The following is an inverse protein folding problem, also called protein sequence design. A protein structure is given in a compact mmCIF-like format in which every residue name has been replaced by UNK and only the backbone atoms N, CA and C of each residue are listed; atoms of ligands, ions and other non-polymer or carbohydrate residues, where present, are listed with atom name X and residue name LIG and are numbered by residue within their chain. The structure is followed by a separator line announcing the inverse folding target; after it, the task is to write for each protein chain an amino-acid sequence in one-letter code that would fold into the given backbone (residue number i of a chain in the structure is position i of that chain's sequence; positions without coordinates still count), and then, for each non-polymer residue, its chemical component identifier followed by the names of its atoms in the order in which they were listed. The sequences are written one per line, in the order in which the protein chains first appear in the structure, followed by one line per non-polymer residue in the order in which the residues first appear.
data_IF_146590164268
#
_entry.id   IF_146590164268
#
_cell.length_a   1.000
_cell.length_b   1.000
_cell.length_c   1.000
_cell.angle_alpha   90.00
_cell.angle_beta   90.00
_cell.angle_gamma   90.00
#
_symmetry.space_group_name_H-M   'P 1'
#
loop_
_entity.id
_entity.type
_entity.pdbx_description
1 polymer ?
#
# COMPACT_ATOMS: atom_id res chain seq x y z
N UNK A 1 8.58 78.30 8.86
CA UNK A 1 9.72 77.30 8.32
C UNK A 1 8.18 76.84 6.88
N UNK A 2 9.04 77.63 5.73
CA UNK A 2 8.49 77.03 3.66
C UNK A 2 7.58 75.78 4.10
N UNK A 3 6.67 75.61 3.22
CA UNK A 3 6.43 76.08 1.95
C UNK A 3 4.81 75.25 1.56
N UNK A 4 4.08 75.93 0.94
CA UNK A 4 3.00 75.12 0.28
C UNK A 4 3.23 75.11 -1.11
N UNK A 5 2.47 73.48 -1.40
CA UNK A 5 2.42 73.15 -2.91
C UNK A 5 1.33 72.08 -2.60
N UNK A 6 0.15 71.67 -2.86
CA UNK A 6 -0.63 71.19 -3.34
C UNK A 6 -0.27 71.32 -4.59
N UNK A 7 -0.23 69.88 -5.38
CA UNK A 7 0.04 69.36 -6.96
C UNK A 7 -1.18 68.84 -6.94
N UNK A 8 -2.57 69.46 -7.05
CA UNK A 8 -3.70 68.66 -7.71
C UNK A 8 -3.68 68.08 -8.90
N UNK A 9 -3.67 66.98 -9.25
CA UNK A 9 -4.12 66.47 -10.30
C UNK A 9 -5.31 66.04 -10.46
N UNK A 10 -5.92 66.77 -10.52
CA UNK A 10 -7.81 66.88 -10.81
C UNK A 10 -7.52 67.13 -12.36
N UNK A 11 -7.92 66.39 -13.37
CA UNK A 11 -8.51 66.55 -13.99
C UNK A 11 -8.12 66.98 -15.68
N UNK A 12 -7.33 66.06 -16.27
CA UNK A 12 -8.09 65.96 -18.13
C UNK A 12 -8.52 64.64 -18.21
N UNK A 13 -9.70 64.41 -19.18
CA UNK A 13 -10.13 63.15 -19.14
C UNK A 13 -9.68 62.31 -20.24
N UNK A 14 -9.70 60.77 -20.21
CA UNK A 14 -9.15 60.14 -21.25
C UNK A 14 -9.20 60.63 -22.72
N UNK A 15 -8.55 60.64 -23.30
CA UNK A 15 -8.38 61.11 -24.79
C UNK A 15 -8.20 59.96 -25.43
N UNK A 16 -9.64 59.68 -25.92
CA UNK A 16 -9.21 58.08 -26.67
C UNK A 16 -7.78 58.54 -27.31
N UNK A 17 -7.01 57.04 -27.05
CA UNK A 17 -5.62 56.75 -27.59
C UNK A 17 -5.52 56.76 -29.04
N UNK A 18 -6.00 57.28 -29.71
CA UNK A 18 -5.94 57.32 -31.23
C UNK A 18 -4.06 57.08 -31.99
N UNK A 19 -3.48 56.24 -31.59
CA UNK A 19 -2.14 56.49 -31.93
C UNK A 19 -1.76 56.85 -33.17
N UNK A 20 -1.13 57.93 -33.62
CA UNK A 20 -0.73 58.89 -34.44
C UNK A 20 0.46 59.66 -34.01
N UNK A 21 1.47 60.80 -34.87
CA UNK A 21 2.73 61.54 -35.16
C UNK A 21 1.98 62.59 -34.20
N UNK A 22 0.54 63.20 -33.41
CA UNK A 22 0.25 63.92 -32.68
C UNK A 22 0.23 64.07 -31.50
N UNK A 23 0.13 62.45 -31.16
CA UNK A 23 0.66 61.64 -29.68
C UNK A 23 2.02 61.78 -29.75
N UNK A 24 2.94 61.42 -30.23
CA UNK A 24 4.39 61.57 -30.16
C UNK A 24 5.01 62.94 -30.37
N UNK A 25 4.46 63.92 -31.01
CA UNK A 25 4.60 65.28 -31.10
C UNK A 25 4.08 66.14 -29.47
N UNK A 26 3.15 65.46 -29.44
CA UNK A 26 3.03 66.04 -27.65
C UNK A 26 3.80 65.34 -26.55
N UNK A 27 4.16 64.22 -26.68
CA UNK A 27 5.36 63.59 -25.59
C UNK A 27 6.59 64.31 -26.03
N UNK A 28 6.96 64.89 -27.04
CA UNK A 28 8.25 65.51 -27.52
C UNK A 28 8.38 66.73 -26.71
N UNK A 29 7.05 67.74 -27.15
CA UNK A 29 6.51 68.76 -26.29
C UNK A 29 6.86 68.87 -25.03
N UNK A 30 6.02 67.94 -24.45
CA UNK A 30 6.53 67.35 -22.80
C UNK A 30 7.68 67.31 -22.43
N UNK A 31 8.62 66.30 -23.13
CA UNK A 31 10.29 66.55 -22.79
C UNK A 31 11.03 67.58 -23.00
N UNK A 32 10.12 68.60 -23.08
CA UNK A 32 11.33 70.28 -23.73
C UNK A 32 11.84 70.41 -25.51
N UNK A 33 11.19 69.21 -26.11
CA UNK A 33 11.65 69.51 -27.92
C UNK A 33 10.52 70.56 -28.23
N UNK A 34 11.25 71.94 -29.05
CA UNK A 34 10.47 72.58 -29.50
C UNK A 34 9.85 71.83 -31.16
N UNK A 35 8.30 71.35 -31.57
CA UNK A 35 8.21 71.43 -32.36
C UNK A 35 7.89 72.81 -33.17
N UNK A 36 8.76 73.27 -33.92
CA UNK A 36 8.34 74.49 -35.39
C UNK A 36 6.96 73.99 -35.96
N UNK A 37 5.92 74.57 -35.87
CA UNK A 37 4.61 74.42 -36.93
C UNK A 37 5.33 74.58 -38.74
N UNK A 38 4.90 73.51 -39.32
CA UNK A 38 4.93 73.45 -40.58
C UNK A 38 5.49 74.73 -41.20
N UNK A 39 6.18 75.62 -41.55
CA UNK A 39 6.64 76.39 -43.18
C UNK A 39 7.01 75.50 -44.11
N UNK A 40 6.30 75.41 -45.07
CA UNK A 40 6.73 74.70 -46.33
C UNK A 40 8.01 75.77 -46.32
N UNK A 41 9.12 74.60 -47.03
CA UNK A 41 9.73 74.29 -47.66
C UNK A 41 11.08 72.83 -47.28
N UNK A 42 10.96 72.42 -49.03
CA UNK A 42 12.49 71.32 -49.19
C UNK A 42 13.75 72.21 -48.96
N UNK A 43 14.67 71.50 -48.46
CA UNK A 43 15.98 71.15 -48.14
C UNK A 43 16.48 69.61 -48.22
N UNK A 44 16.75 68.89 -49.08
CA UNK A 44 17.68 68.21 -49.39
C UNK A 44 19.27 68.04 -48.67
N UNK A 45 19.48 67.89 -48.16
CA UNK A 45 21.27 67.75 -47.60
C UNK A 45 21.74 66.89 -46.67
N UNK A 46 22.42 65.89 -47.73
CA UNK A 46 23.22 65.07 -47.15
C UNK A 46 23.96 64.56 -45.45
N UNK A 47 23.85 63.96 -45.14
CA UNK A 47 25.01 63.48 -43.58
C UNK A 47 24.76 62.06 -43.79
N UNK A 48 25.91 61.60 -44.19
CA UNK A 48 27.19 60.56 -44.25
C UNK A 48 26.54 59.25 -44.02
N UNK A 49 27.74 57.74 -44.21
CA UNK A 49 27.12 56.22 -44.48
C UNK A 49 27.50 55.94 -42.71
N UNK A 50 28.00 56.21 -41.46
CA UNK A 50 28.57 56.04 -40.58
C UNK A 50 27.45 55.47 -39.54
N UNK A 51 26.23 55.87 -39.93
CA UNK A 51 24.89 55.67 -38.86
C UNK A 51 23.83 55.24 -39.22
N UNK A 52 24.38 53.68 -39.93
CA UNK A 52 23.65 52.46 -40.33
C UNK A 52 23.33 51.38 -39.36
N UNK A 53 24.68 51.12 -38.59
CA UNK A 53 25.12 50.40 -37.76
C UNK A 53 24.44 50.41 -35.93
N UNK A 54 24.29 51.86 -35.50
CA UNK A 54 23.14 52.25 -34.49
C UNK A 54 21.55 52.02 -35.08
N UNK A 55 20.79 52.30 -35.71
CA UNK A 55 19.92 52.22 -36.20
C UNK A 55 19.37 50.88 -36.02
N UNK A 56 20.39 49.83 -37.04
CA UNK A 56 20.23 48.50 -37.17
C UNK A 56 20.51 48.06 -35.63
N UNK A 57 21.13 48.39 -35.14
CA UNK A 57 21.29 47.16 -33.30
C UNK A 57 19.85 48.00 -32.51
N UNK A 58 19.31 49.13 -32.90
CA UNK A 58 18.01 49.66 -32.18
C UNK A 58 16.85 48.84 -32.56
N UNK A 59 16.68 48.35 -34.36
CA UNK A 59 15.82 48.03 -34.48
C UNK A 59 16.06 46.63 -34.41
N UNK A 60 17.07 45.59 -33.99
CA UNK A 60 17.29 44.68 -33.26
C UNK A 60 16.69 44.06 -32.47
N UNK A 61 17.19 45.44 -31.42
CA UNK A 61 16.74 45.03 -29.83
C UNK A 61 15.35 45.38 -29.97
N UNK A 62 14.24 46.24 -30.32
CA UNK A 62 12.75 46.33 -30.74
C UNK A 62 12.26 44.97 -31.14
N UNK A 63 13.10 44.43 -32.00
CA UNK A 63 12.58 43.20 -32.70
C UNK A 63 12.75 42.28 -31.48
N UNK A 64 13.54 41.88 -30.74
CA UNK A 64 13.58 41.15 -29.54
C UNK A 64 12.81 41.10 -28.46
N UNK A 65 12.77 42.68 -27.85
CA UNK A 65 11.37 42.97 -27.00
C UNK A 65 9.62 42.82 -27.61
N UNK A 66 9.97 42.74 -28.55
CA UNK A 66 8.73 42.56 -29.35
C UNK A 66 8.50 40.71 -28.98
N UNK A 67 9.37 39.96 -29.45
CA UNK A 67 9.63 38.85 -29.14
C UNK A 67 9.59 38.03 -27.57
N UNK A 68 10.05 39.03 -26.99
CA UNK A 68 9.76 39.11 -25.28
C UNK A 68 8.89 38.95 -24.67
N UNK A 69 8.15 40.11 -25.47
CA UNK A 69 7.02 41.02 -24.80
C UNK A 69 5.94 39.65 -25.40
N UNK A 70 5.89 38.99 -26.59
CA UNK A 70 4.87 38.26 -26.87
C UNK A 70 5.24 36.70 -25.75
N UNK A 71 6.50 36.17 -25.42
CA UNK A 71 6.84 35.27 -24.69
C UNK A 71 6.14 35.25 -23.55
N UNK A 72 6.55 36.33 -22.88
CA UNK A 72 5.59 36.94 -21.84
C UNK A 72 4.14 36.66 -21.79
N UNK A 73 3.15 37.49 -23.02
CA UNK A 73 2.48 37.37 -22.66
C UNK A 73 1.57 35.52 -23.16
N UNK A 74 1.98 34.84 -23.79
CA UNK A 74 1.97 32.96 -23.91
C UNK A 74 2.57 32.32 -22.49
N UNK A 75 2.99 32.74 -21.65
CA UNK A 75 3.19 32.79 -20.17
C UNK A 75 2.92 32.49 -19.77
N UNK A 76 1.81 33.96 -19.39
CA UNK A 76 0.55 34.36 -18.66
C UNK A 76 -0.61 33.82 -19.09
N UNK A 77 -0.82 33.58 -20.15
CA UNK A 77 -2.20 32.39 -20.55
C UNK A 77 -1.75 30.98 -20.00
N UNK A 78 -0.62 30.42 -19.93
CA UNK A 78 -0.67 29.20 -19.33
C UNK A 78 -0.32 29.24 -18.29
N UNK A 79 0.14 30.11 -17.38
CA UNK A 79 0.01 30.36 -15.70
C UNK A 79 -1.17 30.61 -15.31
N UNK A 80 -2.10 31.03 -15.87
CA UNK A 80 -3.66 31.28 -16.05
C UNK A 80 -4.69 30.12 -15.89
N UNK A 81 -3.83 29.74 -17.49
CA UNK A 81 -4.74 28.08 -17.36
C UNK A 81 -4.34 26.87 -16.45
N UNK A 82 -3.16 26.85 -16.05
CA UNK A 82 -2.68 26.26 -14.83
C UNK A 82 -3.81 26.25 -13.49
N UNK A 83 -3.36 27.49 -13.27
CA UNK A 83 -4.41 27.86 -12.20
C UNK A 83 -5.92 28.30 -11.91
N UNK A 84 -6.70 28.37 -13.06
CA UNK A 84 -7.83 27.77 -13.75
C UNK A 84 -7.90 26.00 -13.45
N UNK A 85 -7.48 25.58 -14.01
CA UNK A 85 -7.80 23.98 -14.08
C UNK A 85 -6.94 23.51 -12.61
N UNK A 86 -6.02 24.15 -12.25
CA UNK A 86 -6.05 23.70 -10.49
C UNK A 86 -7.31 24.25 -9.53
N UNK A 87 -8.04 24.72 -9.83
CA UNK A 87 -9.05 25.43 -9.11
C UNK A 87 -10.34 24.32 -9.39
N UNK A 88 -10.72 24.00 -11.00
CA UNK A 88 -11.50 23.24 -11.29
C UNK A 88 -11.32 21.46 -11.21
N UNK A 89 -10.26 21.57 -10.98
CA UNK A 89 -9.87 19.62 -10.94
C UNK A 89 -10.25 19.11 -10.17
N UNK A 90 -10.33 19.07 -8.37
CA UNK A 90 -11.42 18.76 -8.12
C UNK A 90 -12.60 18.36 -8.71
N UNK A 91 -13.34 18.53 -9.72
CA UNK A 91 -14.39 18.25 -10.14
C UNK A 91 -13.93 18.01 -11.55
N UNK A 92 -12.91 18.57 -12.55
CA UNK A 92 -13.11 17.79 -13.45
C UNK A 92 -11.69 16.45 -13.65
N UNK A 93 -10.99 16.42 -13.22
CA UNK A 93 -10.45 15.15 -13.20
C UNK A 93 -11.13 13.78 -12.48
N UNK A 94 -10.99 12.61 -13.86
CA UNK A 94 -11.66 11.96 -13.79
C UNK A 94 -10.95 11.12 -12.43
N UNK A 95 -10.12 11.10 -11.79
CA UNK A 95 -9.39 10.57 -10.76
C UNK A 95 -9.93 11.21 -9.24
N UNK A 96 -10.19 12.11 -9.48
CA UNK A 96 -11.12 12.40 -7.94
C UNK A 96 -12.39 12.46 -8.13
N UNK A 97 -12.96 12.35 -9.18
CA UNK A 97 -14.56 11.78 -9.02
C UNK A 97 -14.58 10.23 -8.85
N UNK A 98 -13.73 9.36 -9.43
CA UNK A 98 -13.65 8.24 -9.24
C UNK A 98 -13.51 7.83 -7.41
N UNK A 99 -12.44 8.48 -6.79
CA UNK A 99 -12.23 8.46 -5.59
C UNK A 99 -13.88 8.76 -4.68
N UNK A 100 -14.76 10.07 -5.12
CA UNK A 100 -15.97 10.77 -4.92
C UNK A 100 -17.10 9.17 -5.25
N UNK A 101 -17.09 8.58 -6.29
CA UNK A 101 -17.98 7.57 -6.74
C UNK A 101 -17.54 6.42 -5.46
N UNK A 102 -16.03 6.00 -5.13
CA UNK A 102 -15.95 5.03 -4.64
C UNK A 102 -16.24 5.14 -3.21
N UNK A 103 -15.62 6.79 -2.60
CA UNK A 103 -16.24 6.96 -1.40
C UNK A 103 -18.06 6.93 -0.82
N UNK A 104 -18.55 7.40 -2.11
CA UNK A 104 -19.95 7.34 -1.60
C UNK A 104 -20.62 5.46 -1.98
N UNK A 105 -19.98 4.84 -2.58
CA UNK A 105 -20.40 3.37 -3.13
C UNK A 105 -19.85 2.54 -1.43
N UNK A 106 -18.98 2.85 -1.01
CA UNK A 106 -18.75 2.58 0.87
C UNK A 106 -20.03 2.91 1.77
N UNK A 107 -20.43 4.03 1.39
CA UNK A 107 -20.90 4.96 2.51
C UNK A 107 -22.12 4.03 1.44
N UNK A 108 -22.64 4.28 0.68
CA UNK A 108 -24.05 3.44 0.28
C UNK A 108 -24.11 1.48 0.87
N UNK A 109 -23.20 1.49 0.90
CA UNK A 109 -22.73 0.00 0.87
C UNK A 109 -23.60 -0.46 2.67
N UNK A 110 -22.67 0.57 3.47
CA UNK A 110 -22.48 0.62 4.88
C UNK A 110 -24.07 1.20 5.22
N UNK A 111 -24.57 2.33 4.53
CA UNK A 111 -26.00 2.50 5.17
C UNK A 111 -27.34 0.97 4.54
N UNK A 112 -26.70 0.76 3.36
CA UNK A 112 -27.76 -0.37 2.75
C UNK A 112 -27.39 -1.85 3.82
N UNK A 113 -26.35 -1.73 4.36
CA UNK A 113 -25.97 -3.00 5.41
C UNK A 113 -27.12 -2.58 6.77
N UNK A 114 -27.20 -1.45 7.35
CA UNK A 114 -27.50 -1.00 8.32
C UNK A 114 -29.53 -1.29 8.51
N UNK A 115 -29.70 -0.65 7.08
CA UNK A 115 -31.34 -1.00 6.63
C UNK A 115 -31.68 -2.36 6.64
N UNK A 116 -30.67 -2.93 5.91
CA UNK A 116 -31.04 -4.07 5.92
C UNK A 116 -31.10 -5.20 7.36
N UNK A 117 -30.35 -4.60 8.06
CA UNK A 117 -30.34 -5.41 9.63
C UNK A 117 -31.19 -4.38 10.64
N UNK A 118 -31.78 -3.72 10.16
CA UNK A 118 -32.99 -2.71 11.42
C UNK A 118 -33.40 -3.52 12.49
N UNK A 119 -33.92 -4.69 11.91
CA UNK A 119 -34.44 -5.79 12.77
C UNK A 119 -33.80 -5.84 13.83
N UNK A 120 -32.86 -6.45 13.63
CA UNK A 120 -31.79 -7.67 14.14
C UNK A 120 -31.21 -6.57 15.10
N UNK A 121 -30.81 -5.09 14.86
CA UNK A 121 -30.60 -4.01 15.87
C UNK A 121 -31.20 -3.69 16.69
N UNK A 122 -32.55 -3.59 16.27
CA UNK A 122 -33.87 -3.12 17.47
C UNK A 122 -34.17 -3.69 18.56
N UNK A 123 -34.25 -5.34 17.66
CA UNK A 123 -34.13 -6.61 18.90
C UNK A 123 -32.83 -6.57 19.67
N UNK A 124 -31.81 -6.72 19.05
CA UNK A 124 -30.30 -6.27 20.48
C UNK A 124 -30.88 -5.21 21.16
N UNK A 125 -31.41 -4.27 21.00
CA UNK A 125 -31.52 -2.97 21.89
C UNK A 125 -32.40 -2.85 22.59
N UNK A 126 -33.39 -3.66 22.23
CA UNK A 126 -34.36 -4.05 23.05
C UNK A 126 -34.24 -4.93 24.03
N UNK A 127 -33.46 -5.75 23.72
CA UNK A 127 -33.20 -7.26 24.51
C UNK A 127 -32.77 -6.41 25.95
N UNK A 128 -33.56 -6.89 27.05
CA UNK A 128 -32.72 -6.19 28.48
C UNK A 128 -31.80 -7.16 28.54
N UNK A 129 -31.09 -5.64 28.82
CA UNK A 129 -29.58 -5.69 29.02
C UNK A 129 -29.55 -7.10 30.33
N UNK A 130 -28.92 -8.16 29.72
CA UNK A 130 -28.08 -9.26 30.75
C UNK A 130 -27.70 -8.69 31.73
N UNK A 131 -27.50 -8.95 33.31
CA UNK A 131 -27.03 -8.29 34.23
C UNK A 131 -25.75 -8.14 34.13
N UNK A 132 -25.10 -9.11 33.36
CA UNK A 132 -23.68 -9.22 33.39
C UNK A 132 -22.99 -8.53 32.53
N UNK A 133 -22.89 -7.11 32.23
CA UNK A 133 -22.20 -6.24 31.13
C UNK A 133 -21.51 -5.96 32.26
N UNK A 134 -20.11 -5.40 31.58
CA UNK A 134 -19.04 -5.10 32.02
C UNK A 134 -18.94 -3.40 30.92
N UNK A 135 -19.59 -2.26 32.03
CA UNK A 135 -19.38 -0.98 31.26
C UNK A 135 -18.13 -0.71 30.71
N UNK A 136 -17.96 -0.26 29.65
CA UNK A 136 -16.62 0.23 28.97
C UNK A 136 -16.82 1.83 28.62
N UNK A 137 -16.14 2.93 28.95
CA UNK A 137 -16.21 3.56 28.32
C UNK A 137 -16.03 3.67 26.61
N UNK A 138 -16.35 4.34 26.06
CA UNK A 138 -16.01 4.88 25.04
C UNK A 138 -14.91 5.23 24.09
N UNK A 139 -13.83 5.79 24.89
CA UNK A 139 -12.64 5.94 24.78
C UNK A 139 -11.80 4.37 25.21
N UNK A 140 -12.48 3.77 25.43
CA UNK A 140 -11.96 2.00 25.85
C UNK A 140 -11.96 1.00 24.88
N UNK A 141 -13.15 1.11 24.04
CA UNK A 141 -13.76 0.16 23.59
C UNK A 141 -12.82 -0.86 22.70
N UNK A 142 -12.23 0.06 21.87
CA UNK A 142 -11.13 -0.35 20.95
C UNK A 142 -10.07 -1.50 21.61
N UNK A 143 -9.45 -0.96 22.95
CA UNK A 143 -8.78 -1.41 23.42
C UNK A 143 -8.90 -2.66 23.99
N UNK A 144 -10.27 -2.47 24.90
CA UNK A 144 -11.14 -3.31 25.19
C UNK A 144 -11.26 -4.75 24.82
N UNK A 145 -11.94 -4.44 22.85
CA UNK A 145 -12.54 -5.09 21.97
C UNK A 145 -11.01 -5.88 21.58
N UNK A 146 -9.69 -5.35 21.68
CA UNK A 146 -8.41 -5.72 21.52
C UNK A 146 -8.51 -6.99 22.43
N UNK A 147 -8.61 -7.03 23.37
CA UNK A 147 -7.83 -7.52 24.54
C UNK A 147 -8.92 -8.35 24.66
N UNK A 148 -10.22 -8.66 24.57
CA UNK A 148 -11.46 -9.43 24.34
C UNK A 148 -10.81 -10.70 23.32
N UNK A 149 -10.27 -10.09 21.83
CA UNK A 149 -9.94 -10.81 21.02
C UNK A 149 -8.68 -11.42 21.37
N UNK A 150 -7.20 -10.80 22.06
CA UNK A 150 -6.50 -11.31 22.57
C UNK A 150 -6.64 -12.56 23.59
N UNK A 151 -7.65 -12.44 24.54
CA UNK A 151 -7.84 -13.42 25.27
C UNK A 151 -8.93 -14.02 25.02
N UNK A 152 -9.33 -14.22 24.04
CA UNK A 152 -10.64 -15.45 23.10
C UNK A 152 -9.14 -16.07 22.20
N UNK A 153 -7.99 -16.19 21.78
CA UNK A 153 -7.19 -16.29 21.40
C UNK A 153 -6.46 -17.31 22.01
N UNK A 154 -6.21 -16.35 23.10
CA UNK A 154 -5.22 -17.38 24.43
C UNK A 154 -6.04 -18.19 24.90
N UNK A 155 -7.29 -18.36 25.00
CA UNK A 155 -8.68 -18.69 26.30
C UNK A 155 -8.37 -20.55 26.05
N UNK A 156 -7.65 -20.69 24.88
CA UNK A 156 -7.45 -22.62 24.90
C UNK A 156 -6.06 -22.98 25.71
N UNK A 157 -4.85 -22.27 25.22
CA UNK A 157 -3.60 -22.54 26.05
C UNK A 157 -3.59 -22.19 27.54
N UNK A 158 -4.55 -21.23 27.97
CA UNK A 158 -4.95 -20.18 29.63
C UNK A 158 -5.83 -22.11 29.94
N UNK A 159 -6.36 -22.14 29.54
CA UNK A 159 -7.08 -23.76 29.80
C UNK A 159 -6.34 -24.67 30.02
N UNK A 160 -5.68 -25.27 28.86
CA UNK A 160 -4.81 -26.06 29.11
C UNK A 160 -4.16 -26.14 30.05
N UNK A 161 -2.99 -24.60 30.39
CA UNK A 161 -1.96 -24.06 31.57
C UNK A 161 -2.97 -24.46 32.95
N UNK A 162 -4.60 -24.09 33.20
CA UNK A 162 -5.11 -24.22 34.17
C UNK A 162 -5.41 -25.42 34.75
N UNK A 163 -5.83 -26.44 33.88
CA UNK A 163 -5.91 -28.04 33.60
C UNK A 163 -4.75 -28.61 33.92
N UNK A 164 -3.25 -28.21 33.83
CA UNK A 164 -1.84 -28.45 33.57
C UNK A 164 -1.59 -28.48 35.21
N UNK A 165 -2.10 -26.83 35.86
CA UNK A 165 -1.95 -26.85 37.17
C UNK A 165 -2.88 -27.38 38.35
N UNK A 166 -4.22 -27.71 38.04
CA UNK A 166 -5.01 -28.46 38.67
C UNK A 166 -4.54 -30.20 38.27
N UNK A 167 -4.05 -30.51 37.59
CA UNK A 167 -2.97 -32.00 37.44
C UNK A 167 -1.94 -32.48 38.07
N UNK A 168 -1.18 -31.02 38.37
CA UNK A 168 0.25 -31.06 38.85
C UNK A 168 0.00 -30.67 40.30
N UNK A 169 -1.25 -30.43 41.09
CA UNK A 169 -1.74 -30.09 42.10
C UNK A 169 -1.99 -31.39 42.75
N UNK A 170 -2.60 -32.35 41.89
CA UNK A 170 -3.12 -33.37 42.65
C UNK A 170 -1.07 -34.68 42.64
N UNK A 171 -0.43 -34.02 42.73
CA UNK A 171 0.38 -35.21 42.79
C UNK A 171 1.08 -35.03 44.35
N UNK A 172 1.60 -35.89 45.13
CA UNK A 172 1.95 -35.53 47.02
C UNK A 172 3.25 -35.34 46.65
N UNK A 173 3.79 -35.62 45.83
CA UNK A 173 5.28 -35.46 45.82
C UNK A 173 5.60 -34.00 45.35
N UNK A 174 7.27 -33.46 45.72
CA UNK A 174 7.10 -32.52 45.18
C UNK A 174 8.04 -32.27 43.77
N UNK A 175 7.99 -31.06 43.00
CA UNK A 175 8.37 -31.17 41.78
C UNK A 175 9.96 -31.57 41.46
N UNK A 176 10.52 -31.08 42.61
CA UNK A 176 12.17 -31.99 42.20
C UNK A 176 11.91 -33.20 41.67
N UNK A 177 11.31 -33.90 42.03
CA UNK A 177 11.28 -35.28 41.95
C UNK A 177 10.61 -35.75 40.48
N UNK A 178 9.20 -34.72 39.67
CA UNK A 178 8.72 -35.43 38.83
C UNK A 178 9.75 -35.79 37.63
N UNK A 179 10.86 -34.95 37.58
CA UNK A 179 11.77 -35.24 36.07
C UNK A 179 12.19 -36.83 36.50
N UNK A 180 12.49 -37.58 37.53
CA UNK A 180 12.69 -38.65 37.86
C UNK A 180 12.00 -39.76 37.49
N UNK A 181 10.79 -39.35 38.25
CA UNK A 181 9.38 -40.09 37.74
C UNK A 181 8.81 -40.10 36.61
N UNK A 182 8.95 -38.55 35.36
CA UNK A 182 8.59 -38.92 34.10
C UNK A 182 9.87 -39.39 33.03
N UNK A 183 10.75 -39.69 33.97
CA UNK A 183 12.08 -40.19 33.19
C UNK A 183 11.87 -41.48 32.16
N UNK A 184 11.01 -42.72 32.94
CA UNK A 184 10.34 -43.49 31.83
C UNK A 184 9.54 -43.51 31.10
N UNK A 185 8.84 -42.34 30.98
CA UNK A 185 7.59 -42.19 29.52
C UNK A 185 8.15 -42.09 28.47
N UNK A 186 9.28 -41.25 28.05
CA UNK A 186 10.17 -40.90 27.43
C UNK A 186 10.79 -41.88 26.70
N UNK A 187 11.69 -42.90 27.61
CA UNK A 187 12.03 -43.64 27.53
C UNK A 187 11.33 -44.91 27.35
N UNK A 188 10.09 -45.64 27.08
CA UNK A 188 9.17 -46.37 26.87
C UNK A 188 8.70 -45.71 25.03
N UNK A 189 8.43 -44.23 25.44
CA UNK A 189 7.88 -43.95 24.35
C UNK A 189 8.85 -44.39 22.87
N UNK A 190 10.14 -43.83 22.93
CA UNK A 190 11.06 -44.45 22.00
C UNK A 190 11.67 -46.57 21.94
N UNK A 191 11.01 -46.58 22.64
CA UNK A 191 11.33 -48.56 22.71
C UNK A 191 10.07 -48.57 21.84
N UNK A 192 8.79 -47.70 21.94
CA UNK A 192 7.44 -48.20 21.62
C UNK A 192 8.24 -47.76 19.76
N UNK A 193 8.51 -46.53 19.06
CA UNK A 193 8.82 -45.90 18.01
C UNK A 193 10.08 -46.88 17.90
N UNK A 194 11.07 -47.71 18.36
CA UNK A 194 11.85 -48.32 17.66
C UNK A 194 11.22 -49.59 17.54
N UNK A 195 10.57 -49.98 18.26
CA UNK A 195 9.54 -51.37 17.89
C UNK A 195 8.44 -51.07 16.66
N UNK A 196 8.02 -50.27 16.00
CA UNK A 196 7.64 -49.86 15.24
C UNK A 196 8.29 -49.63 13.63
N UNK A 197 9.49 -48.75 14.09
CA UNK A 197 10.74 -49.15 12.95
C UNK A 197 10.89 -50.21 12.60
N UNK A 198 11.30 -51.58 13.67
CA UNK A 198 12.12 -53.01 13.06
C UNK A 198 10.40 -53.36 12.51
N UNK A 199 9.56 -53.38 13.10
CA UNK A 199 8.87 -53.99 12.68
C UNK A 199 7.90 -53.68 10.88
N UNK A 200 8.15 -52.35 10.65
CA UNK A 200 8.35 -51.66 9.67
C UNK A 200 9.04 -52.59 8.55
N UNK A 201 10.43 -52.13 9.19
CA UNK A 201 11.53 -52.93 8.62
C UNK A 201 11.61 -54.16 8.16
N UNK A 202 10.74 -55.01 9.13
CA UNK A 202 10.53 -56.44 8.93
C UNK A 202 9.56 -56.66 7.91
N UNK A 203 8.54 -56.10 7.51
CA UNK A 203 7.54 -55.80 6.81
C UNK A 203 8.06 -55.45 5.22
N UNK A 204 8.68 -54.34 5.58
CA UNK A 204 9.26 -54.50 4.05
C UNK A 204 10.69 -55.23 3.27
N UNK A 205 11.37 -55.74 4.47
CA UNK A 205 12.34 -56.99 4.11
C UNK A 205 11.26 -58.27 3.67
N UNK A 206 10.55 -58.34 3.90
CA UNK A 206 9.56 -59.66 3.39
C UNK A 206 8.86 -59.42 2.19
N UNK A 207 8.44 -57.94 1.90
CA UNK A 207 7.51 -57.62 0.79
C UNK A 207 8.79 -57.77 -0.37
N UNK A 208 10.05 -57.30 -0.41
CA UNK A 208 11.31 -57.39 -1.31
C UNK A 208 11.29 -58.63 -1.35
N UNK A 209 11.45 -60.10 -0.02
CA UNK A 209 12.03 -60.72 -0.60
C UNK A 209 10.73 -62.23 -1.20
N UNK A 210 9.61 -61.40 -1.35
CA UNK A 210 8.05 -61.86 -2.03
C UNK A 210 8.39 -61.54 -3.67
N UNK A 211 8.77 -60.57 -3.63
CA UNK A 211 9.46 -59.80 -5.21
C UNK A 211 10.40 -60.92 -5.88
N UNK A 212 11.42 -61.06 -5.06
CA UNK A 212 12.15 -61.78 -5.55
C UNK A 212 12.00 -63.21 -5.63
N UNK A 213 10.95 -63.75 -5.26
CA UNK A 213 10.42 -65.14 -4.90
C UNK A 213 9.75 -65.47 -6.46
N UNK A 214 8.72 -64.22 -6.34
CA UNK A 214 7.91 -64.38 -7.50
C UNK A 214 8.96 -64.30 -8.96
N UNK A 215 9.66 -62.90 -9.26
CA UNK A 215 10.76 -63.33 -10.27
C UNK A 215 11.38 -64.06 -10.59
N UNK A 216 12.34 -64.89 -9.70
CA UNK A 216 12.58 -65.77 -9.72
C UNK A 216 11.75 -67.48 -10.01
N UNK A 217 10.75 -67.58 -10.56
CA UNK A 217 9.85 -67.89 -11.09
C UNK A 217 9.67 -68.08 -12.35
N UNK A 218 10.33 -66.74 -13.40
CA UNK A 218 10.35 -66.47 -14.34
C UNK A 218 11.64 -66.59 -15.43
N UNK A 219 12.68 -67.04 -14.52
CA UNK A 219 13.91 -67.89 -15.42
C UNK A 219 13.87 -69.04 -15.61
N UNK A 220 14.37 -69.02 -16.70
CA UNK A 220 14.70 -70.68 -17.29
C UNK A 220 15.78 -71.75 -16.49
N UNK A 221 15.12 -72.72 -15.43
CA UNK A 221 16.27 -73.10 -14.75
C UNK A 221 17.22 -74.22 -16.10
N UNK A 222 18.50 -74.44 -15.82
CA UNK A 222 19.33 -75.63 -16.45
C UNK A 222 19.64 -76.64 -15.35
N UNK A 223 18.55 -77.81 -15.63
CA UNK A 223 19.32 -79.21 -14.88
C UNK A 223 20.34 -79.50 -14.81
N UNK A 224 20.88 -80.36 -13.42
CA UNK A 224 21.79 -81.12 -13.08
C UNK A 224 22.18 -81.38 -11.63
N UNK A 225 22.78 -82.80 -11.41
CA UNK A 225 22.05 -84.02 -11.14
C UNK A 225 21.20 -84.59 -9.33
N UNK A 226 20.65 -85.01 -9.24
CA UNK A 226 20.53 -85.87 -8.06
C UNK A 226 21.27 -86.70 -7.88
N UNK A 227 21.60 -86.92 -6.45
CA UNK A 227 21.84 -87.99 -5.60
C UNK A 227 21.67 -88.03 -4.11
N UNK A 228 20.52 -88.34 -3.99
CA UNK A 228 19.70 -89.05 -2.99
C UNK A 228 20.65 -89.60 -1.70
N UNK A 229 19.82 -90.10 -0.83
CA UNK A 229 19.33 -89.58 0.65
C UNK A 229 19.89 -90.76 1.83
N UNK A 230 20.32 -89.70 3.07
CA UNK A 230 20.22 -90.21 4.73
C UNK A 230 20.66 -89.07 5.27
N UNK A 231 19.72 -88.89 6.43
CA UNK A 231 19.03 -89.82 7.42
C UNK A 231 18.13 -88.82 8.02
N UNK A 232 16.81 -90.00 8.31
CA UNK A 232 15.98 -89.93 8.68
C UNK A 232 15.51 -90.08 10.07
N UNK A 233 14.92 -89.63 10.71
CA UNK A 233 14.40 -90.18 12.30
C UNK A 233 15.33 -89.49 13.21
N UNK A 234 14.62 -88.44 14.22
CA UNK A 234 13.19 -88.59 14.67
C UNK A 234 12.51 -87.49 15.84
N UNK A 235 11.36 -87.34 15.86
CA UNK A 235 10.53 -86.72 16.91
C UNK A 235 10.63 -86.45 18.43
N UNK A 236 10.32 -84.85 18.84
CA UNK A 236 9.04 -84.94 19.65
C UNK A 236 9.02 -83.35 20.00
N UNK A 237 7.80 -82.31 19.77
CA UNK A 237 7.39 -82.77 20.48
C UNK A 237 7.05 -81.71 21.71
N UNK A 238 7.04 -80.16 22.27
CA UNK A 238 5.92 -80.30 23.38
C UNK A 238 5.95 -78.43 23.14
N UNK A 239 4.75 -77.94 22.65
CA UNK A 239 4.14 -76.42 22.78
C UNK A 239 3.69 -76.39 24.15
N UNK A 240 4.21 -74.79 24.66
CA UNK A 240 3.82 -74.14 25.70
C UNK A 240 3.63 -72.44 25.26
N UNK A 241 2.51 -71.61 25.36
CA UNK A 241 2.27 -70.50 25.53
C UNK A 241 2.72 -69.96 26.20
N UNK A 242 3.34 -68.45 25.72
CA UNK A 242 3.55 -67.12 26.80
C UNK A 242 2.14 -66.50 27.13
N UNK A 243 1.64 -66.40 28.72
CA UNK A 243 1.35 -65.55 29.70
C UNK A 243 2.32 -64.26 29.33
#
# INVERSE_FOLDING_TARGET
MSMASESSWVGRKPVKRIGGMSDALSIAANLGFSVSSPTSQEVLQNSSPATGEKGEDLIRVLRELTTVQRKIADLQVELQGRKDDKNVAHLTHVSEMEKKIETLARITAILKDVVQNKDRIIARLQQPYSLDCIPVEAEYQKQFSELLMKAANDYGALTASVADFQWSQKFKEPPSVWGEMLRPIPVALASCTRFFEAMSATRESFATLQKLRVSHFDSPVPRTPFRDPSQRLSAVSDSLTPL
#
